data_IF_021851713797
#
_entry.id   IF_021851713797
#
_cell.length_a   1.000
_cell.length_b   1.000
_cell.length_c   1.000
_cell.angle_alpha   90.00
_cell.angle_beta   90.00
_cell.angle_gamma   90.00
#
_symmetry.space_group_name_H-M   'P 1'
#
loop_
_entity.id
_entity.type
_entity.pdbx_description
1 polymer ?
#
# COMPACT_ATOMS: atom_id res chain seq x y z
N UNK A 1 -1.66 4.06 -4.00
CA UNK A 1 -2.73 3.33 -2.98
C UNK A 1 -3.52 2.42 -3.33
N UNK A 2 -3.33 1.73 -4.55
CA UNK A 2 -4.32 0.87 -5.60
C UNK A 2 -4.21 -0.49 -4.26
N UNK A 3 -2.83 -1.09 -3.92
CA UNK A 3 -2.90 -1.81 -3.25
C UNK A 3 -3.95 -2.46 -1.68
N UNK A 4 -3.49 -0.35 -1.29
CA UNK A 4 -4.64 -0.81 0.05
C UNK A 4 -6.33 -0.31 -0.10
N UNK A 5 -6.79 -0.06 -1.55
CA UNK A 5 -7.75 -0.26 -1.33
C UNK A 5 -8.47 -1.24 -1.83
N UNK A 6 -7.86 -2.07 -2.44
CA UNK A 6 -7.78 -3.42 -3.07
C UNK A 6 -8.21 -4.18 -2.00
N UNK A 7 -7.06 -4.33 -0.85
CA UNK A 7 -7.28 -5.46 0.14
C UNK A 7 -8.36 -4.72 1.35
N UNK A 8 -8.67 -3.28 1.51
CA UNK A 8 -9.69 -2.80 2.08
C UNK A 8 -10.88 -3.49 1.70
N UNK A 9 -11.15 -3.22 0.21
CA UNK A 9 -12.71 -3.80 -0.13
C UNK A 9 -12.65 -5.23 -0.37
N UNK A 10 -11.75 -6.24 -0.48
CA UNK A 10 -11.61 -7.31 -0.01
C UNK A 10 -11.87 -7.40 1.50
N UNK A 11 -11.42 -6.71 2.26
CA UNK A 11 -11.53 -7.51 3.67
C UNK A 11 -13.07 -7.10 4.04
N UNK A 12 -13.72 -6.12 3.14
CA UNK A 12 -15.30 -5.67 3.24
C UNK A 12 -15.97 -6.51 2.67
N UNK A 13 -15.76 -7.07 1.88
CA UNK A 13 -16.19 -8.35 0.83
C UNK A 13 -15.91 -9.74 1.72
N UNK A 14 -15.03 -9.91 2.24
CA UNK A 14 -15.28 -11.07 3.03
C UNK A 14 -15.81 -10.90 4.48
N UNK A 15 -16.65 -9.83 4.80
CA UNK A 15 -17.50 -10.14 6.17
C UNK A 15 -18.46 -10.23 5.79
N UNK A 16 -18.86 -10.11 4.31
CA UNK A 16 -19.76 -10.07 3.82
C UNK A 16 -20.18 -10.95 3.02
N UNK A 17 -19.54 -12.10 3.33
CA UNK A 17 -19.13 -13.90 2.22
C UNK A 17 -18.69 -13.65 0.87
N UNK A 18 -18.68 -12.24 0.33
CA UNK A 18 -18.51 -11.91 -1.32
C UNK A 18 -17.29 -11.75 -2.22
N UNK A 19 -16.17 -11.98 -0.79
CA UNK A 19 -15.11 -12.27 -1.24
C UNK A 19 -14.41 -12.93 -2.43
N UNK A 20 -15.19 -14.02 -2.81
CA UNK A 20 -14.49 -14.56 -4.26
C UNK A 20 -15.10 -14.08 -5.20
N UNK A 21 -16.34 -12.91 -5.19
CA UNK A 21 -16.89 -12.45 -6.46
C UNK A 21 -16.14 -11.12 -6.40
N UNK A 22 -16.21 -10.47 -5.02
CA UNK A 22 -15.19 -9.13 -5.40
C UNK A 22 -13.50 -9.53 -5.99
N UNK A 23 -13.14 -11.00 -5.58
CA UNK A 23 -11.47 -10.87 -6.53
C UNK A 23 -11.86 -11.57 -7.98
N UNK A 24 -12.70 -12.56 -7.93
CA UNK A 24 -13.03 -12.13 -9.55
C UNK A 24 -13.44 -10.91 -10.68
N UNK A 25 -14.03 -10.18 -10.08
CA UNK A 25 -14.58 -8.65 -10.48
C UNK A 25 -13.39 -7.75 -10.41
N UNK A 26 -12.29 -7.87 -9.81
CA UNK A 26 -10.99 -7.41 -9.92
C UNK A 26 -9.84 -7.57 -10.52
N UNK A 27 -9.84 -8.79 -10.61
CA UNK A 27 -8.76 -9.72 -11.40
C UNK A 27 -7.51 -10.05 -9.82
N UNK A 28 -8.16 -9.97 -8.49
CA UNK A 28 -7.10 -10.09 -7.76
C UNK A 28 -6.70 -11.31 -7.08
N UNK A 29 -5.79 -12.29 -7.00
CA UNK A 29 -5.60 -13.66 -6.09
C UNK A 29 -6.32 -13.46 -4.60
N UNK A 30 -7.21 -14.10 -4.74
CA UNK A 30 -7.42 -14.78 -3.02
C UNK A 30 -6.68 -14.58 -2.02
N UNK A 31 -5.83 -15.56 -2.51
CA UNK A 31 -4.64 -16.53 -1.88
C UNK A 31 -3.83 -15.19 -1.54
N UNK A 32 -3.37 -14.49 -2.85
CA UNK A 32 -2.46 -13.33 -2.08
C UNK A 32 -2.81 -12.08 -1.01
N UNK A 33 -3.72 -12.02 -1.04
CA UNK A 33 -4.81 -11.11 -0.42
C UNK A 33 -4.68 -11.63 1.06
N UNK A 34 -4.96 -13.12 1.12
CA UNK A 34 -5.00 -13.83 2.41
C UNK A 34 -3.23 -13.80 2.90
N UNK A 35 -2.81 -13.71 2.34
CA UNK A 35 -0.65 -13.34 2.12
C UNK A 35 -0.69 -12.03 2.88
N UNK A 36 -0.82 -12.07 2.21
CA UNK A 36 -1.03 -9.81 3.03
C UNK A 36 -1.84 -9.76 4.37
N UNK A 37 -2.69 -10.28 4.51
CA UNK A 37 -3.55 -10.34 5.60
C UNK A 37 -2.85 -10.91 6.88
N UNK A 38 -1.71 -12.11 6.18
CA UNK A 38 -1.31 -12.70 7.49
C UNK A 38 0.04 -11.85 7.89
N UNK A 39 0.72 -11.45 6.70
CA UNK A 39 2.21 -10.36 6.88
C UNK A 39 1.45 -8.89 8.21
N UNK A 40 0.62 -8.71 7.70
CA UNK A 40 -0.04 -7.43 8.33
C UNK A 40 -0.67 -8.03 9.84
N UNK A 41 -1.05 -8.74 9.96
CA UNK A 41 -1.07 -9.90 11.41
C UNK A 41 0.40 -9.77 12.24
N UNK A 42 1.20 -10.31 11.61
CA UNK A 42 2.83 -10.44 11.95
C UNK A 42 3.41 -9.46 12.47
N UNK A 43 3.55 -8.34 11.49
CA UNK A 43 4.04 -7.31 11.60
C UNK A 43 3.24 -6.18 13.21
N UNK A 44 2.14 -6.54 12.87
CA UNK A 44 1.25 -5.03 14.13
C UNK A 44 1.55 -6.04 15.31
N UNK A 45 1.78 -7.77 15.50
CA UNK A 45 2.65 -8.49 16.64
C UNK A 45 3.65 -7.92 17.29
N UNK A 46 4.42 -7.96 16.13
CA UNK A 46 5.94 -7.81 16.37
C UNK A 46 6.23 -6.18 17.06
N UNK A 47 5.28 -5.28 16.45
CA UNK A 47 5.41 -3.93 16.78
C UNK A 47 4.78 -3.78 17.95
N UNK A 48 3.99 -5.03 18.43
CA UNK A 48 3.45 -4.42 19.94
C UNK A 48 4.06 -5.02 20.80
N UNK A 49 4.63 -6.04 20.51
CA UNK A 49 5.33 -6.59 21.26
C UNK A 49 7.12 -5.53 21.67
N UNK A 50 7.49 -4.95 20.68
CA UNK A 50 8.47 -4.12 20.60
C UNK A 50 8.15 -2.61 21.50
N UNK A 51 6.55 -2.55 22.13
CA UNK A 51 6.03 -1.48 22.91
C UNK A 51 5.98 -0.58 21.71
N UNK A 52 5.95 -0.25 20.45
CA UNK A 52 6.28 0.90 19.48
C UNK A 52 4.46 1.36 19.15
N UNK A 53 3.56 0.30 19.63
CA UNK A 53 2.26 0.55 18.95
C UNK A 53 1.17 0.04 20.42
N UNK A 54 0.58 1.11 20.32
CA UNK A 54 -0.55 0.77 21.62
C UNK A 54 -1.43 -0.20 20.89
N UNK A 55 -2.16 -1.35 22.67
CA UNK A 55 -2.94 -2.28 22.52
C UNK A 55 -4.25 -1.76 21.52
N UNK A 56 -4.74 -0.67 21.60
CA UNK A 56 -5.81 -0.35 21.37
C UNK A 56 -5.96 0.10 19.62
N UNK A 57 -5.46 -0.66 18.53
CA UNK A 57 -5.82 -0.13 16.94
C UNK A 57 -6.66 0.70 16.84
N UNK A 58 -7.65 1.05 17.59
CA UNK A 58 -8.10 3.08 16.89
C UNK A 58 -6.98 4.40 17.09
N UNK A 59 -6.04 4.01 18.49
CA UNK A 59 -5.04 5.21 18.86
C UNK A 59 -4.11 5.32 17.62
N UNK A 60 -3.38 3.54 17.09
CA UNK A 60 -2.40 3.62 16.07
C UNK A 60 -2.84 4.18 15.09
N UNK A 61 -4.54 3.90 14.58
CA UNK A 61 -5.12 4.69 12.98
C UNK A 61 -5.45 5.96 13.09
N UNK A 62 -5.51 6.67 13.91
CA UNK A 62 -6.13 7.91 13.69
C UNK A 62 -5.78 9.13 13.03
N UNK A 63 -4.34 9.08 12.01
CA UNK A 63 -4.25 9.21 10.95
C UNK A 63 -4.07 9.07 9.38
N UNK A 64 -4.07 7.35 9.42
CA UNK A 64 -4.60 5.79 8.71
C UNK A 64 -5.26 6.84 7.25
N UNK A 65 -6.59 7.83 7.17
CA UNK A 65 -6.99 8.27 6.35
C UNK A 65 -6.07 9.36 5.84
N UNK A 66 -5.06 10.45 6.05
CA UNK A 66 -4.42 11.41 5.81
C UNK A 66 -3.22 10.84 4.92
N UNK A 67 -4.11 11.00 3.74
CA UNK A 67 -3.23 10.09 2.46
C UNK A 67 -1.80 10.76 2.41
N UNK A 68 -1.25 12.25 2.36
CA UNK A 68 0.01 12.75 2.49
C UNK A 68 0.86 12.00 3.19
N UNK A 69 0.22 12.12 4.60
CA UNK A 69 1.61 11.69 6.29
C UNK A 69 1.66 10.24 5.26
N UNK A 70 0.94 9.01 4.90
CA UNK A 70 0.90 7.81 4.27
C UNK A 70 2.06 7.77 3.25
N UNK A 71 1.71 9.01 2.21
CA UNK A 71 2.83 9.16 1.09
C UNK A 71 4.27 9.84 2.16
N UNK A 72 4.15 10.25 3.09
CA UNK A 72 5.59 10.75 3.52
C UNK A 72 6.14 9.22 3.92
N UNK A 73 5.41 8.45 4.86
CA UNK A 73 6.07 7.02 5.13
C UNK A 73 6.11 5.96 4.25
N UNK A 74 5.93 6.15 3.21
CA UNK A 74 6.43 5.46 2.05
C UNK A 74 7.21 5.85 1.59
N UNK A 75 7.45 7.31 1.46
CA UNK A 75 8.18 7.92 1.09
C UNK A 75 9.60 7.35 1.86
N UNK A 76 9.93 7.46 3.09
CA UNK A 76 10.74 7.53 4.06
C UNK A 76 11.48 5.99 4.27
N UNK A 77 10.14 5.37 3.66
CA UNK A 77 10.65 3.57 3.65
C UNK A 77 11.45 3.24 2.24
N UNK A 78 10.99 4.29 1.11
CA UNK A 78 11.45 3.85 -0.02
C UNK A 78 12.53 4.79 -0.79
N UNK A 79 13.25 5.80 0.23
CA UNK A 79 14.32 6.69 0.19
C UNK A 79 15.64 6.03 -0.16
N UNK A 80 16.66 6.06 -1.06
CA UNK A 80 16.64 6.85 -2.16
C UNK A 80 15.83 6.68 -3.24
N UNK A 81 15.07 5.60 -3.37
CA UNK A 81 14.77 5.08 -4.58
C UNK A 81 13.59 5.95 -5.58
N UNK A 82 13.67 7.42 -5.95
CA UNK A 82 13.10 7.96 -6.42
C UNK A 82 13.19 8.55 -7.59
N UNK A 83 12.25 9.04 -8.04
CA UNK A 83 12.33 9.50 -9.63
C UNK A 83 11.62 11.11 -9.84
N UNK A 84 12.69 11.63 -10.90
CA UNK A 84 11.68 13.24 -10.99
C UNK A 84 11.21 13.06 -12.18
N UNK A 85 10.20 13.60 -11.86
CA UNK A 85 8.85 13.92 -13.43
C UNK A 85 9.18 15.32 -13.97
N UNK A 86 9.33 14.95 -15.37
CA UNK A 86 9.22 16.11 -16.40
C UNK A 86 7.87 16.12 -17.55
N UNK A 87 7.09 16.92 -16.82
CA UNK A 87 5.64 16.99 -17.88
C UNK A 87 5.96 18.07 -18.97
N UNK A 88 5.47 17.40 -20.00
CA UNK A 88 5.62 18.33 -21.45
C UNK A 88 4.13 18.25 -21.78
N UNK A 89 3.56 19.30 -22.53
CA UNK A 89 2.18 19.25 -22.72
C UNK A 89 1.53 18.24 -24.01
N UNK A 90 2.67 17.23 -24.35
CA UNK A 90 2.30 15.65 -24.94
C UNK A 90 2.61 14.45 -24.30
N UNK A 91 4.11 14.97 -23.33
CA UNK A 91 4.55 13.53 -23.01
C UNK A 91 4.93 13.54 -21.39
N UNK A 92 5.19 12.66 -20.51
CA UNK A 92 5.75 12.76 -19.40
C UNK A 92 6.93 11.78 -19.39
N UNK A 93 8.21 12.59 -19.28
CA UNK A 93 9.78 11.37 -18.57
C UNK A 93 9.98 11.25 -17.33
N UNK A 94 10.49 9.98 -17.50
CA UNK A 94 10.87 9.87 -15.65
C UNK A 94 12.29 9.87 -15.53
N UNK A 95 13.02 10.31 -14.54
CA UNK A 95 14.39 10.55 -14.21
C UNK A 95 14.76 9.86 -13.15
N UNK A 96 15.75 8.98 -12.71
CA UNK A 96 16.59 8.75 -11.71
C UNK A 96 17.47 9.08 -11.72
N UNK A 97 18.43 8.89 -10.23
CA UNK A 97 19.83 9.67 -9.79
C UNK A 97 20.88 8.64 -10.81
N UNK A 98 20.80 7.53 -10.87
CA UNK A 98 21.53 6.24 -10.78
C UNK A 98 21.27 6.10 -12.53
N UNK A 99 20.41 5.78 -13.26
CA UNK A 99 19.96 5.20 -14.34
C UNK A 99 19.89 6.07 -15.39
N UNK A 100 19.60 7.52 -14.98
CA UNK A 100 19.23 9.04 -15.78
C UNK A 100 17.68 8.60 -16.39
N UNK A 101 17.61 8.33 -17.83
CA UNK A 101 15.90 8.27 -18.11
C UNK A 101 15.42 6.73 -18.14
N UNK A 102 14.54 6.66 -17.06
CA UNK A 102 13.32 5.67 -16.84
C UNK A 102 12.15 5.37 -17.36
N UNK A 103 11.55 4.54 -17.61
CA UNK A 103 9.96 4.34 -18.03
C UNK A 103 9.30 3.13 -17.44
N UNK A 104 7.75 4.12 -16.90
CA UNK A 104 6.97 2.79 -16.02
C UNK A 104 7.08 1.93 -16.45
N UNK A 105 6.59 0.67 -15.89
CA UNK A 105 6.30 -0.39 -15.99
C UNK A 105 4.63 -0.31 -16.62
N UNK A 106 4.57 -1.27 -17.47
CA UNK A 106 2.85 -1.05 -18.04
C UNK A 106 2.02 -2.12 -17.84
#
# INVERSE_FOLDING_TARGET
MALVRAYEGWKDAEREGSAYEYCWRNFLSAQTLQAIHSLRKQFSFILKEAGLVDTDSSINNKLSHNQSLVRAVICSGLFPGIASVVHRETSMSFKTMDDGQVLLYA
#
